data_IF_441373485754
#
_entry.id   IF_441373485754
#
_cell.length_a   1.000
_cell.length_b   1.000
_cell.length_c   1.000
_cell.angle_alpha   90.00
_cell.angle_beta   90.00
_cell.angle_gamma   90.00
#
_symmetry.space_group_name_H-M   'P 1'
#
loop_
_entity.id
_entity.type
_entity.pdbx_description
1 polymer ?
#
# COMPACT_ATOMS: atom_id res chain seq x y z
N UNK A 1 -1.76 30.27 8.20
CA UNK A 1 -0.92 28.96 8.33
C UNK A 1 -1.86 27.96 8.87
N UNK A 2 -2.97 28.19 10.13
CA UNK A 2 -4.01 27.29 10.17
C UNK A 2 -5.10 26.44 9.13
N UNK A 3 -5.08 27.36 8.39
CA UNK A 3 -6.22 27.03 7.45
C UNK A 3 -5.89 25.89 6.25
N UNK A 4 -4.59 26.66 6.14
CA UNK A 4 -3.82 25.20 4.91
C UNK A 4 -3.48 23.97 5.79
N UNK A 5 -3.36 23.97 7.03
CA UNK A 5 -3.22 22.67 7.95
C UNK A 5 -4.59 21.89 8.29
N UNK A 6 -5.44 22.75 8.27
CA UNK A 6 -6.96 22.19 8.01
C UNK A 6 -7.21 21.82 7.15
N UNK A 7 -7.14 22.18 6.03
CA UNK A 7 -7.46 21.57 4.50
C UNK A 7 -6.67 20.48 4.47
N UNK A 8 -5.20 20.48 4.57
CA UNK A 8 -4.49 19.34 4.53
C UNK A 8 -5.31 17.81 5.77
N UNK A 9 -5.29 18.14 6.73
CA UNK A 9 -5.68 17.18 7.66
C UNK A 9 -7.12 17.08 7.00
N UNK A 10 -8.20 17.27 6.28
CA UNK A 10 -9.13 17.29 5.91
C UNK A 10 -8.81 15.81 4.38
N UNK A 11 -7.94 16.42 4.20
CA UNK A 11 -7.76 15.68 2.55
C UNK A 11 -6.68 14.59 3.23
N UNK A 12 -6.27 14.27 4.00
CA UNK A 12 -5.93 13.27 4.64
C UNK A 12 -6.66 12.00 5.03
N UNK A 13 -7.74 12.94 6.10
CA UNK A 13 -8.52 12.16 6.59
C UNK A 13 -10.24 11.44 5.13
N UNK A 14 -9.89 12.59 4.01
CA UNK A 14 -10.95 12.30 3.46
C UNK A 14 -10.27 10.50 2.20
N UNK A 15 -8.99 10.72 1.94
CA UNK A 15 -7.89 9.92 1.48
C UNK A 15 -8.22 8.65 1.99
N UNK A 16 -8.33 8.63 3.70
CA UNK A 16 -8.53 7.81 4.13
C UNK A 16 -9.65 6.97 4.47
N UNK A 17 -10.51 7.59 4.48
CA UNK A 17 -11.76 7.03 4.33
C UNK A 17 -12.14 6.43 2.98
N UNK A 18 -11.59 7.01 1.37
CA UNK A 18 -11.60 6.54 0.02
C UNK A 18 -11.23 5.00 0.37
N UNK A 19 -9.53 4.99 1.09
CA UNK A 19 -9.23 4.03 0.91
C UNK A 19 -10.12 2.54 1.86
N UNK A 20 -10.50 3.07 2.78
CA UNK A 20 -10.90 2.43 3.45
C UNK A 20 -12.26 1.61 2.93
N UNK A 21 -12.74 2.62 1.94
CA UNK A 21 -13.99 2.21 0.97
C UNK A 21 -13.78 1.08 -0.23
N UNK A 22 -12.71 0.71 -0.46
CA UNK A 22 -11.91 0.12 -1.27
C UNK A 22 -12.47 -1.31 -0.94
N UNK A 23 -12.02 -1.82 0.35
CA UNK A 23 -12.69 -3.27 0.46
C UNK A 23 -14.33 -3.48 0.45
N UNK A 24 -14.79 -2.48 0.96
CA UNK A 24 -16.63 -2.67 0.75
C UNK A 24 -16.58 -3.36 -0.47
N UNK A 25 -16.14 -2.47 -1.79
CA UNK A 25 -15.85 -2.15 -3.00
C UNK A 25 -15.46 -3.53 -3.55
N UNK A 26 -14.13 -4.20 -3.39
CA UNK A 26 -14.00 -5.42 -3.51
C UNK A 26 -14.92 -6.71 -3.10
N UNK A 27 -15.86 -6.74 -1.97
CA UNK A 27 -16.29 -7.25 -1.19
C UNK A 27 -17.71 -7.36 -2.52
N UNK A 28 -18.37 -6.83 -3.05
CA UNK A 28 -19.57 -6.45 -3.69
C UNK A 28 -18.71 -6.74 -5.06
N UNK A 29 -18.05 -6.52 -5.71
CA UNK A 29 -17.64 -6.64 -6.77
C UNK A 29 -17.01 -8.71 -7.42
N UNK A 30 -16.72 -8.85 -5.94
CA UNK A 30 -16.74 -10.30 -5.69
C UNK A 30 -17.64 -11.11 -5.39
N UNK A 31 -18.80 -10.68 -4.64
CA UNK A 31 -20.31 -11.38 -4.71
C UNK A 31 -20.46 -11.52 -6.45
N UNK A 32 -20.24 -10.55 -7.17
CA UNK A 32 -20.76 -10.75 -8.65
C UNK A 32 -19.82 -11.61 -9.78
N UNK A 33 -18.86 -11.90 -9.02
CA UNK A 33 -18.52 -13.04 -9.89
C UNK A 33 -16.74 -12.63 -10.43
N UNK A 34 -16.47 -11.29 -10.05
CA UNK A 34 -15.48 -10.54 -10.65
C UNK A 34 -13.87 -11.33 -9.79
N UNK A 35 -12.97 -11.65 -10.70
CA UNK A 35 -11.93 -11.67 -10.25
C UNK A 35 -11.25 -10.95 -9.87
N UNK A 36 -10.05 -11.42 -8.28
CA UNK A 36 -9.64 -9.87 -8.01
C UNK A 36 -8.24 -9.47 -9.03
N UNK A 37 -7.36 -10.60 -10.25
CA UNK A 37 -6.85 -9.56 -11.01
C UNK A 37 -7.92 -8.53 -12.46
N UNK A 38 -9.24 -9.28 -12.37
CA UNK A 38 -9.91 -7.75 -12.92
C UNK A 38 -10.33 -6.95 -12.38
N UNK A 39 -10.34 -6.84 -11.27
CA UNK A 39 -10.57 -5.63 -10.40
C UNK A 39 -8.84 -4.78 -10.16
N UNK A 40 -7.65 -5.21 -10.19
CA UNK A 40 -6.34 -4.78 -9.82
C UNK A 40 -6.56 -4.04 -11.13
N UNK A 41 -6.46 -4.33 -12.85
CA UNK A 41 -6.35 -4.60 -13.93
C UNK A 41 -7.33 -3.05 -13.54
N UNK A 42 -8.31 -3.32 -13.91
CA UNK A 42 -9.78 -2.16 -14.07
C UNK A 42 -9.73 -0.77 -12.89
N UNK A 43 -8.74 -1.19 -12.12
CA UNK A 43 -8.42 0.13 -11.39
C UNK A 43 -7.32 0.79 -11.29
N UNK A 44 -5.99 0.10 -11.49
CA UNK A 44 -5.18 0.37 -12.68
C UNK A 44 -5.02 1.09 -13.53
N UNK A 45 -5.93 0.54 -14.62
CA UNK A 45 -6.58 1.37 -16.11
C UNK A 45 -7.15 3.05 -15.48
N UNK A 46 -8.38 2.86 -14.55
CA UNK A 46 -9.06 4.02 -14.54
C UNK A 46 -8.11 5.03 -13.60
N UNK A 47 -7.46 4.40 -13.11
CA UNK A 47 -6.31 5.32 -12.32
C UNK A 47 -5.35 6.20 -13.65
N UNK A 48 -4.87 5.32 -14.42
CA UNK A 48 -3.55 5.85 -15.13
C UNK A 48 -4.40 6.75 -16.30
N UNK A 49 -5.91 6.35 -16.88
CA UNK A 49 -6.79 7.47 -17.64
C UNK A 49 -6.55 8.45 -17.10
N UNK A 50 -7.74 8.73 -15.65
CA UNK A 50 -8.10 9.72 -14.52
C UNK A 50 -6.57 10.75 -15.03
N UNK A 51 -5.78 10.13 -13.79
CA UNK A 51 -4.35 10.56 -14.13
C UNK A 51 -3.79 11.60 -15.47
N UNK A 52 -3.68 10.22 -16.13
CA UNK A 52 -3.51 10.96 -17.60
C UNK A 52 -4.57 11.67 -17.98
N UNK A 53 -5.38 12.35 -18.46
CA UNK A 53 -6.70 13.34 -18.84
C UNK A 53 -6.20 14.44 -17.62
N UNK A 54 -6.04 14.50 -16.72
CA UNK A 54 -5.55 15.09 -15.51
C UNK A 54 -4.51 16.42 -16.16
N UNK A 55 -3.20 15.03 -16.11
CA UNK A 55 -1.65 15.69 -16.61
C UNK A 55 -2.02 16.18 -17.56
N UNK A 56 -2.57 15.57 -18.74
CA UNK A 56 -2.31 16.48 -20.29
C UNK A 56 -2.99 17.87 -19.91
N UNK A 57 -3.82 17.86 -19.29
CA UNK A 57 -5.34 19.04 -19.02
C UNK A 57 -4.74 19.98 -18.55
N UNK A 58 -3.64 19.89 -17.08
CA UNK A 58 -3.51 21.19 -16.21
C UNK A 58 -1.44 21.33 -16.96
N UNK A 59 -0.47 19.76 -16.96
CA UNK A 59 0.78 19.85 -17.25
C UNK A 59 1.25 19.10 -18.09
N UNK A 60 0.96 19.44 -19.29
CA UNK A 60 1.31 18.48 -20.69
C UNK A 60 2.17 18.18 -20.49
N UNK A 61 3.22 19.32 -20.07
CA UNK A 61 5.29 19.07 -20.01
C UNK A 61 5.62 17.97 -19.67
N UNK A 62 4.57 17.81 -18.33
CA UNK A 62 5.14 16.45 -17.46
C UNK A 62 4.74 15.23 -18.04
N UNK A 63 4.20 15.29 -19.00
CA UNK A 63 4.02 13.76 -19.87
C UNK A 63 5.33 13.50 -20.86
N UNK A 64 6.22 14.59 -21.24
CA UNK A 64 7.21 14.05 -21.72
C UNK A 64 8.38 13.74 -20.94
N UNK A 65 8.01 12.15 -20.81
CA UNK A 65 9.11 11.59 -20.37
C UNK A 65 10.33 11.17 -20.90
N UNK A 66 11.34 10.98 -20.47
CA UNK A 66 12.54 10.76 -21.08
C UNK A 66 12.66 8.85 -20.91
N UNK A 67 12.92 8.16 -21.97
CA UNK A 67 12.83 6.77 -22.23
C UNK A 67 14.08 6.21 -20.94
N UNK A 68 14.83 6.76 -20.83
CA UNK A 68 15.83 6.26 -19.63
C UNK A 68 14.84 6.28 -18.26
N UNK A 69 13.99 6.90 -17.81
CA UNK A 69 13.00 7.24 -16.17
C UNK A 69 11.99 5.73 -16.61
N UNK A 70 11.72 5.61 -17.52
CA UNK A 70 10.65 4.41 -17.89
C UNK A 70 11.37 3.06 -17.28
N UNK A 71 12.89 2.85 -17.15
CA UNK A 71 13.70 1.77 -16.65
C UNK A 71 13.14 2.46 -15.29
N UNK A 72 12.94 2.93 -14.61
CA UNK A 72 12.65 3.22 -13.21
C UNK A 72 11.32 2.79 -13.00
N UNK A 73 10.52 3.78 -13.69
CA UNK A 73 9.32 3.39 -13.70
C UNK A 73 8.31 2.39 -13.79
N UNK A 74 8.87 1.43 -14.45
CA UNK A 74 8.05 -0.07 -15.09
C UNK A 74 8.48 -0.61 -13.79
N UNK A 75 9.65 -1.10 -12.91
CA UNK A 75 9.68 -1.89 -12.09
C UNK A 75 8.57 -1.37 -10.85
N UNK A 76 9.16 0.10 -10.31
CA UNK A 76 8.15 0.76 -9.44
C UNK A 76 6.55 0.49 -9.51
N UNK A 77 6.39 0.50 -10.87
CA UNK A 77 4.40 0.61 -11.51
C UNK A 77 4.31 -0.76 -11.61
N UNK A 78 4.63 -1.93 -11.84
CA UNK A 78 4.58 -3.33 -11.88
C UNK A 78 4.60 -3.87 -10.57
N UNK A 79 6.00 -4.02 -10.73
CA UNK A 79 6.33 -4.47 -9.14
C UNK A 79 5.42 -4.09 -7.98
N UNK A 80 5.91 -2.93 -7.83
CA UNK A 80 5.61 -2.50 -6.44
C UNK A 80 3.88 -2.12 -6.23
N UNK A 81 3.14 -0.89 -7.48
CA UNK A 81 1.90 -0.74 -7.26
C UNK A 81 1.24 -2.28 -7.77
N UNK A 82 1.09 -2.86 -8.52
CA UNK A 82 0.89 -3.66 -8.98
C UNK A 82 0.50 -5.05 -8.98
N UNK A 83 1.87 -5.57 -7.94
CA UNK A 83 2.05 -6.93 -7.21
C UNK A 83 1.36 -6.16 -5.94
N UNK A 84 1.60 -5.42 -5.39
CA UNK A 84 1.20 -5.25 -4.63
C UNK A 84 -0.84 -5.17 -3.87
N UNK A 85 -1.49 -4.65 -5.18
CA UNK A 85 -2.52 -4.41 -5.49
C UNK A 85 -3.11 -5.75 -5.80
N UNK A 86 -2.43 -6.74 -6.52
CA UNK A 86 -3.05 -8.13 -6.51
C UNK A 86 -3.08 -9.35 -5.71
N UNK A 87 -1.39 -8.54 -4.83
CA UNK A 87 -1.51 -9.84 -3.53
C UNK A 87 -2.44 -9.49 -2.77
N UNK A 88 -2.68 -8.01 -2.23
CA UNK A 88 -3.58 -7.54 -1.46
C UNK A 88 -5.27 -7.87 -1.75
N UNK A 89 -5.76 -8.21 -2.65
CA UNK A 89 -7.12 -8.33 -3.02
C UNK A 89 -6.95 -9.85 -3.14
N UNK A 90 -6.01 -10.75 -3.74
CA UNK A 90 -5.96 -11.95 -3.29
C UNK A 90 -5.88 -12.67 -1.66
N UNK A 91 -5.71 -11.49 -1.18
CA UNK A 91 -5.09 -12.08 0.58
C UNK A 91 -6.91 -11.30 1.11
N UNK A 92 -7.13 -10.47 0.52
CA UNK A 92 -8.82 -9.99 1.27
C UNK A 92 -9.62 -11.27 0.46
N UNK A 93 -9.47 -12.14 -0.62
CA UNK A 93 -10.36 -13.26 -0.94
C UNK A 93 -10.08 -14.52 0.04
N UNK A 94 -9.20 -14.88 0.57
CA UNK A 94 -8.83 -15.93 1.10
C UNK A 94 -8.72 -15.56 3.36
N UNK A 95 -8.28 -14.79 3.37
CA UNK A 95 -8.63 -13.98 4.41
C UNK A 95 -9.16 -12.98 5.44
N UNK A 96 -10.29 -12.69 4.52
CA UNK A 96 -11.08 -11.40 4.95
C UNK A 96 -10.33 -10.15 4.66
N UNK A 97 -11.23 -8.93 4.45
CA UNK A 97 -10.73 -7.45 4.37
C UNK A 97 -9.89 -7.48 5.92
N UNK A 98 -10.73 -7.88 6.92
CA UNK A 98 -9.77 -7.27 8.32
C UNK A 98 -8.30 -7.38 8.50
N UNK A 99 -8.30 -9.37 8.82
CA UNK A 99 -7.42 -9.55 8.29
C UNK A 99 -6.33 -9.04 7.50
N UNK A 100 -6.47 -9.04 5.94
CA UNK A 100 -5.66 -8.45 4.92
C UNK A 100 -5.36 -6.90 5.22
N UNK A 101 -5.94 -6.09 6.03
CA UNK A 101 -5.61 -5.12 6.11
C UNK A 101 -4.61 -4.98 7.53
N UNK A 102 -4.32 -5.76 8.48
CA UNK A 102 -3.56 -5.53 9.83
C UNK A 102 -2.58 -6.71 9.28
N UNK A 103 -2.01 -7.32 8.10
CA UNK A 103 -1.08 -7.77 7.33
C UNK A 103 -0.58 -6.66 6.97
N UNK A 104 -0.75 -5.88 5.78
CA UNK A 104 -0.54 -4.54 5.39
C UNK A 104 -0.37 -3.40 6.13
N UNK A 105 -0.70 -3.44 7.72
CA UNK A 105 -0.11 -2.49 8.72
C UNK A 105 1.43 -2.75 9.49
N UNK A 106 1.53 -4.32 9.09
CA UNK A 106 2.67 -5.36 9.34
C UNK A 106 3.70 -4.27 8.37
N UNK A 107 3.89 -3.40 7.69
CA UNK A 107 4.56 -2.79 6.94
C UNK A 107 5.87 -1.67 7.25
N UNK A 108 5.02 -1.30 8.65
CA UNK A 108 6.04 -0.39 9.14
C UNK A 108 7.08 -1.03 9.70
N UNK A 109 6.20 -2.31 10.90
CA UNK A 109 7.17 -3.13 11.35
C UNK A 109 8.22 -3.65 10.01
N UNK A 110 8.02 -4.26 9.02
CA UNK A 110 9.48 -5.01 8.18
C UNK A 110 9.81 -3.46 7.38
N UNK A 111 9.47 -2.26 6.96
CA UNK A 111 10.58 -0.87 6.86
C UNK A 111 11.35 -0.97 8.03
N UNK A 112 11.36 -0.86 9.28
CA UNK A 112 11.94 -1.05 10.07
C UNK A 112 12.93 -2.08 10.53
N UNK A 113 12.66 -3.19 10.28
CA UNK A 113 13.16 -4.82 10.25
C UNK A 113 14.63 -4.34 9.28
N UNK A 114 13.72 -3.98 7.97
CA UNK A 114 14.93 -3.81 7.06
C UNK A 114 15.84 -2.40 6.71
N UNK A 115 15.52 -1.63 7.72
CA UNK A 115 16.41 -0.14 7.60
C UNK A 115 17.41 -0.88 8.93
N UNK A 116 17.23 -1.57 9.96
CA UNK A 116 18.03 -2.57 10.69
C UNK A 116 18.79 -3.39 10.60
N UNK A 117 18.54 -4.17 9.14
CA UNK A 117 19.10 -4.86 8.28
C UNK A 117 20.38 -5.10 7.54
N UNK A 118 19.54 -3.91 6.63
CA UNK A 118 20.14 -3.37 5.40
C UNK A 118 20.55 -2.64 5.45
N UNK A 119 20.35 -0.98 6.41
CA UNK A 119 20.89 0.31 6.61
C UNK A 119 21.66 0.15 7.58
N UNK A 120 21.64 -0.76 8.54
CA UNK A 120 22.66 -1.05 9.88
C UNK A 120 22.57 0.18 10.59
N UNK A 121 21.06 0.52 11.11
CA UNK A 121 20.75 1.55 11.71
C UNK A 121 20.73 0.75 13.26
N UNK A 122 20.87 1.81 14.01
CA UNK A 122 20.47 1.53 15.45
C UNK A 122 19.05 0.56 15.72
N UNK A 123 19.12 -0.66 16.36
CA UNK A 123 17.56 -1.10 17.18
C UNK A 123 17.38 -0.06 18.32
N UNK A 124 16.69 0.04 18.32
CA UNK A 124 16.50 1.45 19.50
C UNK A 124 15.19 0.95 20.68
N UNK A 125 15.27 0.80 22.42
CA UNK A 125 14.08 0.25 22.74
C UNK A 125 12.33 0.83 22.34
N UNK A 126 12.54 2.17 22.08
CA UNK A 126 11.42 1.86 21.25
C UNK A 126 10.78 1.80 19.82
N UNK A 127 11.47 1.02 19.22
CA UNK A 127 11.21 0.99 17.81
C UNK A 127 10.79 -0.41 18.02
N UNK A 128 11.81 -1.59 19.11
CA UNK A 128 10.91 -2.65 19.46
C UNK A 128 9.49 -2.84 19.92
N UNK A 129 9.40 -1.62 20.93
CA UNK A 129 7.99 -1.77 21.81
C UNK A 129 7.00 -1.63 20.76
N UNK A 130 7.31 -0.37 19.50
CA UNK A 130 6.59 -0.40 18.19
C UNK A 130 5.98 -1.36 17.73
N UNK A 131 7.35 -2.22 17.19
CA UNK A 131 7.04 -3.67 16.96
C UNK A 131 5.98 -4.50 17.52
N UNK A 132 6.52 -4.30 18.90
CA UNK A 132 5.71 -5.54 19.69
C UNK A 132 4.41 -5.45 19.69
N UNK A 133 3.68 -4.19 20.15
CA UNK A 133 2.79 -3.37 20.06
C UNK A 133 1.67 -3.76 18.43
N UNK A 134 2.34 -3.41 17.23
CA UNK A 134 1.83 -3.84 16.28
C UNK A 134 1.69 -5.14 16.23
N UNK A 135 2.38 -6.12 16.34
CA UNK A 135 2.09 -7.33 16.46
C UNK A 135 1.27 -7.89 16.91
N UNK A 136 0.68 -7.36 18.16
CA UNK A 136 0.09 -7.66 19.26
C UNK A 136 -1.53 -6.71 18.86
N UNK A 137 -1.33 -5.78 18.35
CA UNK A 137 -2.65 -5.56 17.53
C UNK A 137 -3.08 -6.18 16.26
N UNK A 138 -2.37 -6.50 15.77
CA UNK A 138 -2.48 -7.48 14.45
C UNK A 138 -3.12 -8.77 14.56
N UNK A 139 -2.39 -9.83 15.77
CA UNK A 139 -2.97 -10.80 16.00
C UNK A 139 -4.24 -10.57 17.28
N UNK A 140 -4.72 -9.48 17.41
CA UNK A 140 -5.73 -9.45 18.51
C UNK A 140 -6.94 -8.94 16.90
N UNK A 141 -6.89 -8.01 16.21
CA UNK A 141 -7.69 -7.81 14.91
C UNK A 141 -8.04 -8.84 14.05
N UNK A 142 -7.07 -9.57 13.91
CA UNK A 142 -7.25 -10.67 12.55
C UNK A 142 -7.81 -12.03 13.22
N UNK A 143 -8.65 -11.93 14.54
CA UNK A 143 -9.35 -12.83 15.33
C UNK A 143 -8.22 -14.66 15.38
N UNK A 144 -7.26 -14.64 15.01
CA UNK A 144 -6.65 -15.36 15.61
C UNK A 144 -6.69 -15.73 17.33
N UNK A 145 -7.42 -14.47 18.00
CA UNK A 145 -7.41 -15.09 19.50
C UNK A 145 -8.42 -15.62 19.83
N UNK A 146 -9.60 -15.46 18.82
CA UNK A 146 -10.57 -15.99 18.86
C UNK A 146 -11.44 -17.37 18.16
N UNK A 147 -9.78 -17.83 17.79
CA UNK A 147 -9.85 -19.26 17.17
C UNK A 147 -10.26 -19.92 15.36
N UNK A 148 -10.06 -18.44 15.10
CA UNK A 148 -10.33 -18.45 13.35
C UNK A 148 -9.44 -19.18 12.75
N UNK A 149 -9.48 -19.80 12.13
CA UNK A 149 -8.19 -20.81 11.45
C UNK A 149 -7.92 -19.63 9.80
N UNK A 150 -6.62 -19.15 9.88
CA UNK A 150 -6.04 -18.54 8.77
C UNK A 150 -5.76 -18.85 7.54
N UNK A 151 -6.24 -18.65 6.57
CA UNK A 151 -5.47 -19.55 5.57
C UNK A 151 -4.28 -19.36 5.39
N UNK A 152 -3.02 -20.11 4.63
CA UNK A 152 -1.73 -19.77 4.82
C UNK A 152 -1.40 -19.07 3.56
N UNK A 153 -1.88 -19.38 2.39
CA UNK A 153 -2.23 -18.68 1.04
C UNK A 153 -3.02 -17.04 1.60
N UNK A 154 -3.21 -17.10 2.28
CA UNK A 154 -4.20 -15.54 2.20
C UNK A 154 -3.00 -14.71 3.03
N UNK A 155 -2.24 -15.34 4.03
CA UNK A 155 -1.52 -14.66 4.72
C UNK A 155 -0.18 -14.84 3.90
N UNK A 156 0.49 -15.45 3.48
CA UNK A 156 1.35 -15.04 2.31
C UNK A 156 1.49 -14.04 1.44
N UNK A 157 0.19 -14.17 0.73
CA UNK A 157 -0.34 -13.07 -0.11
C UNK A 157 -0.34 -11.31 0.11
N UNK A 158 -0.87 -11.72 2.15
CA UNK A 158 -1.17 -10.44 2.48
C UNK A 158 0.70 -10.11 2.83
N UNK A 159 1.67 -10.87 3.27
CA UNK A 159 2.96 -10.34 3.66
C UNK A 159 3.74 -10.11 2.16
N UNK A 160 3.42 -10.80 1.14
CA UNK A 160 3.92 -10.36 0.03
C UNK A 160 3.56 -8.51 -0.35
N UNK A 161 2.36 -8.45 -0.02
CA UNK A 161 1.81 -7.39 -0.63
C UNK A 161 2.49 -5.79 0.70
N UNK A 162 2.56 -6.78 1.88
CA UNK A 162 3.59 -5.77 2.16
C UNK A 162 4.88 -5.51 2.19
N UNK A 163 5.56 -6.42 1.69
CA UNK A 163 6.74 -6.54 1.12
C UNK A 163 6.75 -5.45 -0.21
N UNK A 164 6.13 -6.07 -0.83
CA UNK A 164 5.91 -4.99 -2.09
C UNK A 164 5.74 -3.71 -2.29
N UNK A 165 5.13 -3.31 -1.25
CA UNK A 165 4.60 -1.60 -0.53
C UNK A 165 5.93 -1.21 0.42
N UNK A 166 6.66 -2.24 0.66
CA UNK A 166 8.03 -1.50 1.63
C UNK A 166 8.79 -1.72 0.36
N UNK A 167 9.28 -2.61 -0.61
CA UNK A 167 10.05 -2.05 -1.65
C UNK A 167 9.61 -0.73 -2.65
N UNK A 168 8.36 -0.30 -2.67
CA UNK A 168 8.02 0.82 -3.20
C UNK A 168 8.51 2.16 -2.69
N UNK A 169 8.12 1.94 -1.48
CA UNK A 169 8.58 3.42 -0.08
C UNK A 169 10.03 3.70 -0.46
N UNK A 170 10.94 2.62 -0.83
CA UNK A 170 12.62 2.63 -0.47
C UNK A 170 13.00 2.96 -1.86
N UNK A 171 11.93 2.54 -3.35
CA UNK A 171 12.62 3.23 -4.04
C UNK A 171 12.07 4.75 -4.82
N UNK A 172 10.75 5.05 -3.80
CA UNK A 172 10.29 6.20 -4.56
C UNK A 172 10.96 7.26 -3.66
N UNK A 173 11.27 8.34 -4.51
CA UNK A 173 12.18 9.92 -4.01
C UNK A 173 11.54 10.11 -2.80
N UNK A 174 12.77 10.68 -1.44
CA UNK A 174 11.43 11.12 -0.63
C UNK A 174 11.53 12.82 -0.69
N UNK A 175 10.56 13.18 -0.55
CA UNK A 175 10.28 15.06 -0.44
C UNK A 175 11.38 15.23 -0.12
N UNK A 176 12.31 14.93 0.60
CA UNK A 176 13.56 15.75 0.96
C UNK A 176 14.58 15.90 0.01
N UNK A 177 14.74 14.77 -0.65
CA UNK A 177 15.69 14.51 -1.65
C UNK A 177 14.96 15.42 -2.70
N UNK A 178 14.13 15.48 -3.08
CA UNK A 178 13.08 16.99 -4.26
C UNK A 178 13.42 18.34 -3.87
N UNK A 179 13.50 18.66 -2.01
CA UNK A 179 13.32 19.93 -2.21
C UNK A 179 14.80 20.35 -2.17
N UNK A 180 16.08 19.91 -2.31
CA UNK A 180 17.35 20.34 -2.32
C UNK A 180 18.22 20.13 -3.76
N UNK A 181 17.16 20.27 -4.54
CA UNK A 181 17.73 20.64 -6.49
C UNK A 181 17.36 22.12 -5.94
#
# INVERSE_FOLDING_TARGET
>A
MKQKETAAVLMVLLAAACWGANGIFINILTAYGVNGTQMTLVRMASVAVLTGIWLAAKKPAALKIDLRDLVWFVPAGALGLFMFSLFYTYSIHLVGMGTAAVLIYLMPSLVMLFSVVFLHEKFTPGKGLCLVLSLLGCALVSGVAGGVTLDAGGVAYGLGAALCYTCLLYTSPSPRDISGS
#
